data_IF_725938663544
#
_entry.id   IF_725938663544
#
_cell.length_a   1.000
_cell.length_b   1.000
_cell.length_c   1.000
_cell.angle_alpha   90.00
_cell.angle_beta   90.00
_cell.angle_gamma   90.00
#
_symmetry.space_group_name_H-M   'P 1'
#
loop_
_entity.id
_entity.type
_entity.pdbx_description
1 polymer ?
#
# COMPACT_ATOMS: atom_id res chain seq x y z
N UNK A 1 15.60 -15.51 -36.55
CA UNK A 1 13.97 -14.91 -35.77
C UNK A 1 14.09 -15.65 -35.31
N UNK A 2 14.19 -14.88 -33.22
CA UNK A 2 13.63 -16.05 -32.23
C UNK A 2 14.03 -15.20 -31.29
N UNK A 3 13.20 -14.43 -30.52
CA UNK A 3 13.67 -13.41 -29.76
C UNK A 3 12.65 -13.97 -28.64
N UNK A 4 13.12 -15.24 -27.62
CA UNK A 4 12.47 -15.54 -26.55
C UNK A 4 12.55 -14.32 -25.49
N UNK A 5 11.63 -13.57 -25.26
CA UNK A 5 11.35 -12.46 -24.12
C UNK A 5 11.08 -13.47 -22.58
N UNK A 6 12.83 -13.72 -22.47
CA UNK A 6 13.16 -13.77 -21.15
C UNK A 6 12.15 -12.62 -19.69
N UNK A 7 10.99 -13.60 -18.81
CA UNK A 7 10.62 -12.30 -18.51
C UNK A 7 11.69 -12.67 -16.91
N UNK A 8 11.98 -11.27 -16.92
CA UNK A 8 13.41 -10.65 -16.33
C UNK A 8 12.19 -10.36 -14.49
N UNK A 9 12.88 -11.75 -13.68
CA UNK A 9 12.41 -11.15 -12.40
C UNK A 9 13.10 -9.93 -11.68
N UNK A 10 12.09 -9.36 -11.63
CA UNK A 10 12.53 -8.13 -10.62
C UNK A 10 11.75 -8.12 -9.50
N UNK A 11 12.59 -9.07 -9.13
CA UNK A 11 13.04 -9.01 -7.33
C UNK A 11 12.47 -7.68 -6.83
N UNK A 12 11.43 -6.84 -6.32
CA UNK A 12 11.55 -6.63 -5.76
C UNK A 12 11.99 -6.71 -4.10
N UNK A 13 13.27 -6.94 -3.49
CA UNK A 13 13.79 -7.34 -2.76
C UNK A 13 13.36 -6.25 -1.88
N UNK A 14 12.04 -6.30 -0.76
CA UNK A 14 11.37 -6.28 0.00
C UNK A 14 12.38 -7.02 1.27
N UNK A 15 13.49 -6.25 2.08
CA UNK A 15 14.45 -6.64 2.84
C UNK A 15 13.66 -6.92 3.63
N UNK A 16 14.31 -8.07 3.77
CA UNK A 16 13.58 -8.53 5.57
C UNK A 16 13.93 -7.99 6.53
N UNK A 17 13.42 -7.11 7.07
CA UNK A 17 13.70 -6.45 8.33
C UNK A 17 12.53 -5.43 8.87
N UNK A 18 11.55 -6.22 9.46
CA UNK A 18 11.17 -5.62 10.74
C UNK A 18 10.04 -6.82 11.53
N UNK A 19 10.42 -7.36 12.69
CA UNK A 19 9.50 -8.28 13.39
C UNK A 19 8.39 -7.34 14.00
N UNK A 20 7.69 -6.56 13.57
CA UNK A 20 7.38 -5.72 14.61
C UNK A 20 6.11 -5.06 14.18
N UNK A 21 5.27 -4.83 13.06
CA UNK A 21 4.59 -4.09 12.52
C UNK A 21 3.95 -4.49 10.79
N UNK A 22 2.50 -4.36 10.38
CA UNK A 22 1.42 -5.12 10.05
C UNK A 22 1.71 -3.75 8.96
N UNK A 23 2.09 -4.46 7.54
CA UNK A 23 2.23 -3.29 6.09
C UNK A 23 1.43 -2.57 5.83
N UNK A 24 0.00 -2.89 6.44
CA UNK A 24 -1.00 -2.57 5.98
C UNK A 24 -1.72 -1.31 7.29
N UNK A 25 -0.83 -2.09 8.30
CA UNK A 25 -0.90 -0.49 9.52
C UNK A 25 0.12 0.30 9.22
N UNK A 26 1.18 0.11 8.57
CA UNK A 26 1.98 1.19 8.72
C UNK A 26 1.41 2.14 7.34
N UNK A 27 0.72 1.76 6.14
CA UNK A 27 0.23 1.98 5.15
C UNK A 27 -0.88 3.32 6.25
N UNK A 28 -1.84 2.80 6.50
CA UNK A 28 -2.61 3.28 7.06
C UNK A 28 -2.08 4.53 7.51
N UNK A 29 -0.92 4.30 8.93
CA UNK A 29 -0.79 5.24 9.81
C UNK A 29 0.07 6.39 8.90
N UNK A 30 0.21 5.80 7.81
CA UNK A 30 1.32 7.21 7.24
C UNK A 30 0.44 7.88 6.56
N UNK A 31 -0.87 7.57 5.96
CA UNK A 31 -1.95 8.07 5.55
C UNK A 31 -2.60 9.19 6.54
N UNK A 32 -3.21 8.61 7.71
CA UNK A 32 -3.88 9.29 8.52
C UNK A 32 -3.05 10.39 9.72
N UNK A 33 -1.47 10.30 9.18
CA UNK A 33 -0.88 11.56 9.78
C UNK A 33 -0.76 12.24 8.28
N UNK A 34 -0.29 11.91 6.99
CA UNK A 34 -0.47 12.75 5.46
C UNK A 34 -1.91 13.72 5.82
N UNK A 35 -3.11 12.89 6.29
CA UNK A 35 -4.27 13.98 6.58
C UNK A 35 -4.00 14.68 7.44
N UNK A 36 -2.87 14.60 8.24
CA UNK A 36 -3.30 15.67 9.34
C UNK A 36 -3.77 15.12 10.91
N UNK A 37 -4.12 13.94 10.87
CA UNK A 37 -4.95 13.46 11.82
C UNK A 37 -3.98 12.60 12.83
N UNK A 38 -3.90 13.00 13.77
CA UNK A 38 -3.12 12.15 15.18
C UNK A 38 -3.38 10.61 15.73
N UNK A 39 -3.03 10.28 15.34
CA UNK A 39 -3.40 8.31 15.40
C UNK A 39 -2.35 8.00 15.97
N UNK A 40 -2.07 7.06 17.09
CA UNK A 40 -0.94 5.88 17.37
C UNK A 40 -1.57 4.14 16.58
N UNK A 41 -0.04 3.54 16.19
CA UNK A 41 -0.63 2.08 15.95
C UNK A 41 -1.36 1.31 16.31
N UNK A 42 -1.43 1.37 17.93
CA UNK A 42 -2.15 0.71 18.99
C UNK A 42 -4.44 1.55 18.71
N UNK A 43 -3.82 3.04 18.59
CA UNK A 43 -5.33 3.23 18.35
C UNK A 43 -5.85 3.19 16.65
N UNK A 44 -5.30 2.58 16.09
CA UNK A 44 -5.63 2.34 14.49
C UNK A 44 -5.84 0.79 14.45
N UNK A 45 -5.36 -0.10 15.80
CA UNK A 45 -5.90 -1.26 16.16
C UNK A 45 -6.87 -1.71 17.51
N UNK A 46 -7.05 -0.32 17.85
CA UNK A 46 -7.87 -0.64 18.86
C UNK A 46 -9.72 -0.84 18.72
N UNK A 47 -9.90 -1.88 19.17
CA UNK A 47 -11.63 -2.44 19.06
C UNK A 47 -11.38 -3.49 17.38
N UNK A 48 -10.58 -3.41 17.41
CA UNK A 48 -10.31 -4.65 15.80
C UNK A 48 -9.82 -6.05 16.14
N UNK A 49 -10.37 -7.16 16.28
CA UNK A 49 -9.95 -8.24 16.13
C UNK A 49 -8.74 -8.58 15.29
N UNK A 50 -7.76 -8.50 15.54
CA UNK A 50 -6.55 -9.13 14.81
C UNK A 50 -6.22 -10.68 15.23
N UNK A 51 -6.50 -10.81 13.65
CA UNK A 51 -5.92 -12.41 13.70
C UNK A 51 -4.10 -12.83 13.14
N UNK A 52 -3.07 -12.96 14.23
CA UNK A 52 -2.27 -13.24 13.82
C UNK A 52 -1.58 -11.65 13.94
N UNK A 53 -1.86 -10.74 15.07
CA UNK A 53 -1.44 -9.43 14.58
C UNK A 53 -1.10 -9.28 13.47
N UNK A 54 -1.93 -9.45 12.54
CA UNK A 54 -2.13 -8.84 11.12
C UNK A 54 -3.65 -8.02 10.96
N UNK A 55 -3.40 -6.94 9.85
CA UNK A 55 -4.77 -6.03 9.25
C UNK A 55 -4.58 -6.75 8.33
N UNK A 56 -6.04 -7.11 8.16
CA UNK A 56 -6.80 -7.69 6.55
C UNK A 56 -7.55 -6.46 5.82
N UNK A 57 -7.30 -6.40 4.79
CA UNK A 57 -8.09 -5.01 4.07
C UNK A 57 -9.26 -4.76 4.80
N UNK A 58 -10.44 -5.70 5.16
CA UNK A 58 -12.10 -5.53 5.57
C UNK A 58 -11.48 -4.68 7.09
N UNK A 59 -10.53 -5.05 7.76
CA UNK A 59 -10.01 -4.69 9.08
C UNK A 59 -9.29 -3.17 9.04
N UNK A 60 -8.68 -2.84 7.94
CA UNK A 60 -7.51 -1.90 7.39
C UNK A 60 -8.96 -0.65 7.05
N UNK A 61 -10.31 -1.30 6.23
CA UNK A 61 -11.26 -0.35 6.05
C UNK A 61 -12.54 -0.08 7.21
N UNK A 62 -12.06 -0.93 8.53
CA UNK A 62 -12.84 -0.39 9.14
C UNK A 62 -12.06 0.27 10.23
N UNK A 63 -10.70 0.10 10.58
CA UNK A 63 -9.78 1.31 11.41
C UNK A 63 -9.99 2.50 10.58
N UNK A 64 -9.57 2.73 9.25
CA UNK A 64 -9.87 3.83 8.66
C UNK A 64 -11.18 4.54 9.50
N UNK A 65 -12.28 4.13 8.85
CA UNK A 65 -13.85 4.74 9.23
C UNK A 65 -13.18 5.34 10.84
N UNK A 66 -12.71 4.60 11.40
CA UNK A 66 -12.62 4.59 13.15
C UNK A 66 -12.05 6.55 13.29
N UNK A 67 -11.25 6.53 12.11
CA UNK A 67 -10.35 8.04 11.94
C UNK A 67 -10.87 8.95 11.07
N UNK A 68 -12.33 8.64 10.58
CA UNK A 68 -13.47 9.24 9.89
C UNK A 68 -12.31 9.23 8.19
N UNK A 69 -12.00 8.57 7.78
CA UNK A 69 -11.75 8.54 6.80
C UNK A 69 -12.82 7.17 5.62
N UNK A 70 -12.98 7.30 4.68
CA UNK A 70 -13.81 6.33 3.81
C UNK A 70 -12.76 5.56 3.07
N UNK A 71 -13.00 4.80 3.02
CA UNK A 71 -11.67 3.27 2.07
C UNK A 71 -12.91 2.39 1.82
N UNK A 72 -12.40 1.90 0.14
CA UNK A 72 -13.37 1.00 -0.85
C UNK A 72 -12.40 0.24 -1.24
N UNK A 73 -12.37 -1.02 -1.31
CA UNK A 73 -11.49 -2.22 -1.73
C UNK A 73 -11.99 -1.97 -3.37
N UNK A 74 -11.46 -1.50 -4.43
CA UNK A 74 -11.57 -1.98 -5.53
C UNK A 74 -10.46 -2.53 -6.56
N UNK A 75 -10.66 -4.00 -7.19
CA UNK A 75 -10.42 -4.51 -8.17
C UNK A 75 -10.02 -3.58 -9.72
N UNK A 76 -9.25 -2.77 -10.09
CA UNK A 76 -9.21 -2.92 -11.26
C UNK A 76 -7.61 -2.64 -11.51
N UNK A 77 -7.52 -2.91 -12.71
CA UNK A 77 -6.20 -2.36 -13.57
C UNK A 77 -5.46 -1.16 -13.55
N UNK A 78 -4.51 -1.06 -13.07
CA UNK A 78 -3.37 -0.06 -12.61
C UNK A 78 -3.32 1.34 -13.46
N UNK A 79 -3.68 0.34 -15.15
CA UNK A 79 -3.69 1.51 -15.90
C UNK A 79 -4.61 2.47 -16.30
N UNK A 80 -5.97 1.88 -15.39
CA UNK A 80 -6.97 2.53 -15.47
C UNK A 80 -7.31 3.59 -14.18
N UNK A 81 -6.10 3.78 -13.68
CA UNK A 81 -5.84 4.27 -12.07
C UNK A 81 -5.37 6.01 -12.66
N UNK A 82 -6.37 7.17 -12.42
CA UNK A 82 -5.82 8.12 -12.44
C UNK A 82 -4.71 8.60 -11.14
N UNK A 83 -3.72 9.88 -11.61
CA UNK A 83 -3.23 10.58 -10.44
C UNK A 83 -4.07 11.04 -9.47
N UNK A 84 -5.51 11.62 -9.88
CA UNK A 84 -6.15 12.84 -9.62
C UNK A 84 -7.16 12.13 -8.60
N UNK A 85 -6.70 10.48 -7.96
CA UNK A 85 -7.50 9.47 -6.86
C UNK A 85 -6.20 9.30 -6.41
N UNK A 86 -4.91 9.95 -6.49
CA UNK A 86 -3.73 9.79 -5.16
C UNK A 86 -4.11 10.83 -4.02
N UNK A 87 -3.67 9.89 -2.83
CA UNK A 87 -2.86 9.00 -2.64
C UNK A 87 -4.09 7.10 -2.25
N UNK A 88 -3.08 6.03 -2.66
CA UNK A 88 -4.14 5.19 -2.66
C UNK A 88 -3.39 3.91 -1.76
N UNK A 89 -4.02 3.12 -1.95
CA UNK A 89 -2.74 1.58 -0.95
C UNK A 89 -3.62 0.40 -2.04
N UNK A 90 -2.24 0.45 -2.66
CA UNK A 90 -2.09 -1.44 -3.25
C UNK A 90 -1.88 -2.17 -2.41
N UNK A 91 -3.02 -3.12 -2.41
CA UNK A 91 -2.65 -4.76 -2.03
C UNK A 91 -1.38 -5.48 -2.93
N UNK A 92 -0.94 -6.11 -2.73
CA UNK A 92 -0.07 -6.81 -3.44
C UNK A 92 -0.49 -8.00 -3.26
N UNK A 93 0.37 -8.84 -3.92
CA UNK A 93 0.24 -10.62 -3.75
C UNK A 93 1.35 -11.03 -2.36
N UNK A 94 1.40 -11.88 -1.46
CA UNK A 94 1.64 -12.13 -0.11
C UNK A 94 1.46 -11.72 0.99
N UNK A 95 -0.03 -10.78 1.06
CA UNK A 95 -0.56 -9.71 2.25
C UNK A 95 0.39 -8.37 2.09
N UNK A 96 1.29 -7.81 1.42
CA UNK A 96 2.14 -6.92 1.47
C UNK A 96 1.20 -5.77 0.73
N UNK A 97 1.57 -4.69 0.75
CA UNK A 97 1.03 -3.45 0.89
C UNK A 97 1.86 -2.30 0.57
N UNK A 98 1.91 -1.13 -0.49
CA UNK A 98 2.03 -0.01 -0.95
C UNK A 98 1.45 0.97 -1.15
N UNK A 99 1.81 2.16 -0.79
CA UNK A 99 1.07 3.47 -1.03
C UNK A 99 1.33 3.91 -2.92
N UNK A 100 0.66 3.97 -3.37
CA UNK A 100 0.33 4.75 -4.49
C UNK A 100 0.67 6.26 -4.52
N UNK A 101 1.59 7.11 -4.29
CA UNK A 101 1.72 8.48 -4.44
C UNK A 101 1.29 9.37 -5.73
N UNK A 102 1.44 8.89 -6.95
CA UNK A 102 1.22 9.52 -8.02
C UNK A 102 1.60 8.39 -9.01
N UNK A 103 0.88 8.24 -10.23
CA UNK A 103 0.96 7.93 -11.41
C UNK A 103 1.47 8.85 -12.85
N UNK A 104 2.65 8.63 -13.37
CA UNK A 104 3.13 9.69 -14.28
C UNK A 104 3.48 9.03 -15.42
N UNK A 105 2.90 9.18 -17.00
CA UNK A 105 2.91 8.96 -18.22
C UNK A 105 3.46 7.22 -17.98
N UNK A 106 2.91 6.62 -17.87
CA UNK A 106 3.59 5.17 -17.93
C UNK A 106 4.43 4.41 -16.74
N UNK A 107 4.44 5.42 -15.59
CA UNK A 107 5.22 4.72 -14.42
C UNK A 107 4.54 5.33 -13.23
N UNK A 108 4.19 4.48 -11.75
CA UNK A 108 3.17 4.58 -10.95
C UNK A 108 4.50 4.71 -9.56
N UNK A 109 4.34 5.82 -8.97
CA UNK A 109 5.63 5.86 -7.65
C UNK A 109 4.65 5.64 -6.66
N UNK A 110 4.96 4.54 -5.75
CA UNK A 110 4.83 4.00 -5.28
C UNK A 110 5.83 3.79 -3.75
N UNK A 111 5.46 3.86 -2.51
CA UNK A 111 6.11 3.64 -1.42
C UNK A 111 6.06 2.44 -0.47
N UNK A 112 7.06 1.84 -0.08
CA UNK A 112 6.55 0.45 0.66
C UNK A 112 6.27 1.24 2.18
N UNK A 113 5.48 -0.10 2.55
CA UNK A 113 5.45 0.71 4.40
C UNK A 113 7.00 0.71 5.16
N UNK A 114 7.58 -0.02 4.99
CA UNK A 114 8.69 0.15 5.67
C UNK A 114 9.50 2.00 5.37
N UNK A 115 9.17 1.99 4.05
CA UNK A 115 10.10 3.58 3.70
C UNK A 115 8.42 4.36 3.48
N UNK A 116 8.19 5.17 3.96
CA UNK A 116 6.98 5.87 3.51
C UNK A 116 7.52 7.16 2.80
N UNK A 117 8.71 7.44 2.71
CA UNK A 117 9.38 8.89 2.31
C UNK A 117 10.42 8.48 1.22
N UNK A 118 10.08 7.09 1.16
CA UNK A 118 11.13 6.66 -0.48
C UNK A 118 9.57 6.54 -1.44
N UNK A 119 9.95 6.44 -2.61
CA UNK A 119 8.70 7.01 -3.90
C UNK A 119 9.77 5.92 -4.94
N UNK A 120 9.32 4.99 -5.23
CA UNK A 120 10.10 4.17 -6.47
C UNK A 120 9.16 4.25 -7.22
N UNK A 121 9.75 4.49 -8.32
CA UNK A 121 9.21 4.74 -9.71
C UNK A 121 8.69 3.20 -9.94
N UNK A 122 7.88 2.61 -10.74
CA UNK A 122 7.22 1.28 -11.52
C UNK A 122 7.01 1.37 -12.55
N UNK A 123 6.88 0.61 -13.18
CA UNK A 123 6.77 0.79 -15.06
C UNK A 123 5.04 0.78 -14.74
N UNK A 124 4.32 0.74 -15.90
CA UNK A 124 3.13 0.62 -15.70
C UNK A 124 3.12 -0.30 -16.53
N UNK A 125 3.70 -1.30 -17.32
CA UNK A 125 3.73 -2.22 -18.80
C UNK A 125 2.42 -3.11 -18.48
N UNK A 126 1.95 -3.48 -19.53
CA UNK A 126 0.66 -4.18 -19.77
C UNK A 126 0.77 -5.58 -19.33
#
# INVERSE_FOLDING_TARGET
MTATASAKEGGFSFSQRSLATDPLLDCLFSLVRGFGMTATRESLTAGIPLHDNRLTPSMFARSARQHGLVTRVLRRDLSQFKASHCPAVLLLDNDEACILRGIREGFAMVSSSDLPAAAVEIPLEE
#
